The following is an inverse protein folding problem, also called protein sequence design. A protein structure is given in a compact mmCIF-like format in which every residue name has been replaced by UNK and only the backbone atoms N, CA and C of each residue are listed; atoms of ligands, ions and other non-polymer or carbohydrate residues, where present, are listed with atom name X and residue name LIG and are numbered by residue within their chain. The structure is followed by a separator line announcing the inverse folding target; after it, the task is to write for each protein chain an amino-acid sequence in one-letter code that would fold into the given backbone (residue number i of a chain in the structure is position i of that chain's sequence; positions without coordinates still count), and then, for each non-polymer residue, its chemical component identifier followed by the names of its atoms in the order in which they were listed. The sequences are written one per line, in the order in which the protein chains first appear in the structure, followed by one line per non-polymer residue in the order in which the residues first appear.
data_IF_715697381312
#
_entry.id   IF_715697381312
#
_cell.length_a   1.000
_cell.length_b   1.000
_cell.length_c   1.000
_cell.angle_alpha   90.00
_cell.angle_beta   90.00
_cell.angle_gamma   90.00
#
_symmetry.space_group_name_H-M   'P 1'
#
loop_
_entity.id
_entity.type
_entity.pdbx_description
1 polymer ?
#
# COMPACT_ATOMS: atom_id res chain seq x y z
N UNK A 1 6.08 -6.28 1.73
CA UNK A 1 4.91 -6.83 0.54
C UNK A 1 4.46 -5.70 0.16
N UNK A 2 4.21 -5.97 -1.06
CA UNK A 2 2.97 -4.95 -1.87
C UNK A 2 1.89 -4.92 -1.57
N UNK A 3 0.50 -3.91 -1.78
CA UNK A 3 -0.92 -3.44 -1.18
C UNK A 3 -1.20 -3.92 -2.17
N UNK A 4 -1.02 -5.17 -3.45
CA UNK A 4 -1.84 -4.76 -4.53
C UNK A 4 -2.95 -6.24 -4.53
N UNK A 5 -3.90 -6.23 -3.77
CA UNK A 5 -5.07 -6.85 -3.19
C UNK A 5 -6.28 -7.04 -3.69
N UNK A 6 -6.67 -6.13 -4.62
CA UNK A 6 -8.19 -5.98 -4.78
C UNK A 6 -9.16 -5.94 -3.98
N UNK A 7 -9.06 -6.25 -2.53
CA UNK A 7 -9.86 -6.01 -1.61
C UNK A 7 -9.18 -5.78 -0.36
N UNK A 8 -10.59 -5.09 0.65
CA UNK A 8 -10.31 -3.85 1.80
C UNK A 8 -9.87 -4.88 2.97
N UNK A 9 -10.60 -6.30 3.00
CA UNK A 9 -10.50 -6.98 3.60
C UNK A 9 -9.12 -7.88 4.18
N UNK A 10 -8.85 -8.10 2.63
CA UNK A 10 -7.17 -8.78 2.25
C UNK A 10 -6.05 -7.71 2.33
N UNK A 11 -5.95 -6.88 2.38
CA UNK A 11 -5.36 -5.65 2.39
C UNK A 11 -5.02 -5.27 4.54
N UNK A 12 -6.19 -5.36 4.91
CA UNK A 12 -6.15 -5.37 6.54
C UNK A 12 -5.81 -6.25 7.12
N UNK A 13 -5.94 -7.94 6.30
CA UNK A 13 -5.06 -9.16 7.09
C UNK A 13 -3.71 -8.72 7.08
N UNK A 14 -3.46 -8.37 5.43
CA UNK A 14 -1.51 -8.07 5.36
C UNK A 14 -1.62 -6.77 6.81
N UNK A 15 -1.75 -5.79 6.54
CA UNK A 15 -1.42 -5.12 7.46
C UNK A 15 -1.70 -5.33 8.90
N UNK A 16 -2.37 -6.47 9.29
CA UNK A 16 -2.27 -6.69 11.20
C UNK A 16 -1.18 -7.79 10.89
N UNK A 17 -0.86 -8.57 9.52
CA UNK A 17 0.44 -9.58 9.91
C UNK A 17 1.59 -9.16 9.93
N UNK A 18 2.24 -8.26 8.83
CA UNK A 18 3.26 -7.22 8.51
C UNK A 18 3.20 -6.44 9.29
N UNK A 19 2.27 -5.30 9.40
CA UNK A 19 2.61 -3.93 10.19
C UNK A 19 2.38 -3.21 9.15
N UNK A 20 2.31 -1.51 9.24
CA UNK A 20 2.00 -0.67 7.82
C UNK A 20 3.29 -0.46 7.37
N UNK A 21 4.81 -0.36 8.33
CA UNK A 21 5.60 0.09 7.70
C UNK A 21 6.58 -0.81 7.19
N UNK A 22 5.64 -2.75 7.12
CA UNK A 22 6.23 -3.56 5.97
C UNK A 22 5.05 -3.75 4.79
N UNK A 23 4.27 -2.81 4.41
CA UNK A 23 3.26 -3.01 3.35
C UNK A 23 3.35 -1.58 2.75
N UNK A 24 3.70 -1.87 1.05
CA UNK A 24 4.23 -0.79 0.21
C UNK A 24 3.12 -0.56 -0.84
N UNK A 25 3.15 0.65 -0.88
CA UNK A 25 2.32 0.65 -2.67
C UNK A 25 2.60 0.05 -3.67
N UNK A 26 2.10 -0.85 -4.63
CA UNK A 26 2.36 -1.45 -5.90
C UNK A 26 1.06 -1.40 -6.53
N UNK A 27 1.13 -1.73 -7.91
CA UNK A 27 0.29 -1.60 -8.42
C UNK A 27 0.21 -2.58 -10.18
N UNK A 28 0.91 -3.00 -10.07
CA UNK A 28 1.36 -4.05 -11.29
C UNK A 28 1.59 -3.03 -13.07
N UNK A 29 1.69 -1.21 -12.26
CA UNK A 29 1.46 -0.66 -13.95
C UNK A 29 2.60 -1.28 -15.21
N UNK A 30 2.74 -1.69 -15.98
CA UNK A 30 1.02 -0.93 -16.82
C UNK A 30 0.35 -2.30 -17.06
N UNK A 31 -0.09 -3.13 -16.41
CA UNK A 31 -0.89 -4.44 -16.92
C UNK A 31 -2.10 -4.63 -16.49
N UNK A 32 -2.95 -5.59 -17.56
CA UNK A 32 -4.51 -5.29 -17.20
C UNK A 32 -4.72 -6.06 -16.04
N UNK A 33 -3.77 -6.44 -15.16
CA UNK A 33 -4.69 -7.56 -14.04
C UNK A 33 -4.18 -6.14 -12.70
N UNK A 34 -3.14 -5.33 -13.02
CA UNK A 34 -3.02 -4.34 -11.78
C UNK A 34 -4.26 -3.75 -11.61
N UNK A 35 -3.63 -2.14 -10.47
CA UNK A 35 -4.52 -1.42 -10.09
C UNK A 35 -4.95 -0.06 -11.23
N UNK A 36 -6.31 0.09 -11.76
CA UNK A 36 -6.10 1.02 -12.67
C UNK A 36 -5.79 2.18 -12.53
N UNK A 37 -6.15 2.42 -11.46
CA UNK A 37 -5.68 4.04 -10.74
C UNK A 37 -4.66 3.89 -9.55
N UNK A 38 -3.78 4.06 -9.54
CA UNK A 38 -2.69 3.43 -8.28
C UNK A 38 -2.79 4.10 -7.34
N UNK A 39 -2.88 3.16 -6.16
CA UNK A 39 -3.22 3.59 -4.86
C UNK A 39 -5.03 4.38 -4.51
N UNK A 40 -5.35 3.83 -5.62
CA UNK A 40 -7.19 3.91 -5.38
C UNK A 40 -7.81 3.18 -4.07
N UNK A 41 -7.48 2.04 -3.50
CA UNK A 41 -7.57 0.89 -3.05
C UNK A 41 -7.77 1.63 -1.45
N UNK A 42 -6.13 2.20 -1.30
CA UNK A 42 -5.51 2.51 -0.09
C UNK A 42 -6.55 3.51 0.09
N UNK A 43 -6.81 4.67 -0.72
CA UNK A 43 -7.16 5.99 -0.24
C UNK A 43 -9.05 5.88 -0.06
N UNK A 44 -9.49 4.81 -0.48
CA UNK A 44 -10.56 4.23 -0.05
C UNK A 44 -10.73 4.10 1.10
N UNK A 45 -9.80 3.93 1.44
CA UNK A 45 -10.49 2.69 3.24
C UNK A 45 -10.14 4.18 4.34
N UNK A 46 -10.53 3.98 5.67
CA UNK A 46 -11.21 4.73 6.66
C UNK A 46 -9.55 4.95 7.42
N UNK A 47 -8.76 4.23 7.45
CA UNK A 47 -7.55 4.23 7.74
C UNK A 47 -6.73 5.46 8.27
N UNK A 48 -6.35 6.39 9.07
CA UNK A 48 -5.51 7.18 9.61
C UNK A 48 -4.63 7.80 8.41
N UNK A 49 -4.55 9.21 8.30
CA UNK A 49 -3.42 10.36 7.10
C UNK A 49 -2.49 9.32 7.58
N UNK A 50 -2.08 8.99 8.55
CA UNK A 50 -0.72 8.71 8.63
C UNK A 50 -0.19 7.50 8.60
N UNK A 51 -1.25 6.33 8.50
CA UNK A 51 -1.16 4.96 7.92
C UNK A 51 -1.42 5.15 6.54
N UNK A 52 -2.11 5.84 5.69
CA UNK A 52 -1.78 5.79 4.25
C UNK A 52 -0.78 6.15 3.74
N UNK A 53 -0.53 7.70 4.39
CA UNK A 53 1.00 8.08 4.13
C UNK A 53 1.92 7.10 4.15
N UNK A 54 1.72 5.92 5.03
CA UNK A 54 2.68 5.20 5.24
C UNK A 54 3.37 4.14 4.17
N UNK A 55 1.88 4.06 3.70
CA UNK A 55 1.69 2.65 2.85
C UNK A 55 1.90 3.34 1.08
N UNK A 56 1.32 4.76 0.99
CA UNK A 56 1.32 5.22 -0.16
C UNK A 56 2.84 5.65 -0.26
N UNK A 57 3.48 6.08 0.67
CA UNK A 57 5.40 6.08 0.17
C UNK A 57 6.36 6.11 1.31
N UNK A 58 5.96 6.12 2.59
CA UNK A 58 6.51 5.80 3.89
C UNK A 58 7.50 4.33 3.65
N UNK A 59 6.81 3.35 3.37
CA UNK A 59 6.93 2.28 3.77
C UNK A 59 8.36 1.60 2.43
N UNK A 60 7.78 2.28 1.04
CA UNK A 60 8.88 2.44 0.04
C UNK A 60 9.78 2.77 0.45
N UNK A 61 10.23 4.43 0.72
CA UNK A 61 11.13 4.83 1.11
C UNK A 61 12.02 4.47 2.16
N UNK A 62 11.44 3.95 3.23
CA UNK A 62 12.53 3.69 4.21
C UNK A 62 13.29 2.10 3.23
N UNK A 63 12.28 1.34 2.31
CA UNK A 63 12.60 0.07 1.89
C UNK A 63 14.25 0.58 1.15
N UNK A 64 14.00 1.76 0.06
CA UNK A 64 14.84 1.82 -0.96
C UNK A 64 15.89 3.00 -0.38
N UNK A 65 16.57 2.99 1.33
CA UNK A 65 16.97 3.97 1.90
C UNK A 65 16.98 5.42 1.16
N UNK A 66 15.74 6.07 0.57
CA UNK A 66 15.29 7.31 0.44
C UNK A 66 15.11 8.03 1.27
N UNK A 67 15.46 9.21 1.61
CA UNK A 67 15.67 10.01 2.73
C UNK A 67 14.26 10.48 3.29
N UNK A 68 13.60 10.60 4.53
CA UNK A 68 12.45 10.90 4.86
C UNK A 68 12.08 12.14 4.38
#
# INVERSE_FOLDING_TARGET
VDSLVHDIEALKILLKLFGPKRVALGSDYPFPLGEAKSGELIESTEFSTEEKAQLLSGSAREFLGLAT
#
